data_IF_521029067311
#
_entry.id   IF_521029067311
#
_cell.length_a   1.000
_cell.length_b   1.000
_cell.length_c   1.000
_cell.angle_alpha   90.00
_cell.angle_beta   90.00
_cell.angle_gamma   90.00
#
_symmetry.space_group_name_H-M   'P 1'
#
loop_
_entity.id
_entity.type
_entity.pdbx_description
1 polymer ?
#
# COMPACT_ATOMS: atom_id res chain seq x y z
N UNK A 1 12.79 -18.94 1.69
CA UNK A 1 11.43 -19.37 2.19
C UNK A 1 10.66 -18.33 1.37
N UNK A 2 9.62 -19.13 0.79
CA UNK A 2 8.48 -19.00 -0.12
C UNK A 2 7.00 -17.90 0.18
N UNK A 3 7.28 -17.06 -0.83
CA UNK A 3 7.01 -15.79 -0.67
C UNK A 3 5.45 -16.00 -1.35
N UNK A 4 4.04 -15.12 -0.69
CA UNK A 4 2.74 -15.67 -1.33
C UNK A 4 2.65 -14.40 -2.53
N UNK A 5 2.06 -15.10 -3.53
CA UNK A 5 1.58 -13.96 -4.36
C UNK A 5 -0.04 -13.57 -3.97
N UNK A 6 -0.60 -12.47 -4.36
CA UNK A 6 -1.83 -12.44 -4.67
C UNK A 6 -2.21 -13.21 -5.97
N UNK A 7 -3.66 -13.46 -5.43
CA UNK A 7 -4.34 -14.71 -6.30
C UNK A 7 -4.49 -14.50 -7.75
N UNK A 8 -4.35 -14.74 -9.15
CA UNK A 8 -4.58 -14.91 -10.56
C UNK A 8 -6.06 -14.21 -10.51
N UNK A 9 -7.16 -14.13 -11.40
CA UNK A 9 -8.14 -14.33 -11.29
C UNK A 9 -8.87 -14.05 -10.81
N UNK A 10 -8.76 -12.68 -9.62
CA UNK A 10 -10.22 -12.57 -8.72
C UNK A 10 -11.22 -12.17 -9.39
N UNK A 11 -12.22 -12.32 -8.78
CA UNK A 11 -13.38 -11.90 -9.28
C UNK A 11 -13.37 -10.25 -9.86
N UNK A 12 -13.77 -10.05 -11.16
CA UNK A 12 -13.63 -8.22 -11.53
C UNK A 12 -14.57 -7.56 -10.64
N UNK A 13 -15.44 -7.72 -10.07
CA UNK A 13 -16.24 -7.21 -9.57
C UNK A 13 -16.27 -7.21 -7.39
N UNK A 14 -15.54 -7.55 -6.91
CA UNK A 14 -14.79 -7.68 -5.74
C UNK A 14 -14.88 -6.60 -5.33
N UNK A 15 -15.29 -5.83 -4.43
CA UNK A 15 -15.53 -5.00 -3.58
C UNK A 15 -14.37 -4.45 -2.10
N UNK A 16 -14.34 -5.75 -1.81
CA UNK A 16 -13.20 -6.09 -0.78
C UNK A 16 -12.49 -7.29 -0.88
N UNK A 17 -10.95 -6.77 -0.60
CA UNK A 17 -9.91 -7.81 -0.13
C UNK A 17 -9.27 -8.16 0.81
N UNK A 18 -9.16 -9.18 1.33
CA UNK A 18 -8.55 -9.11 2.51
C UNK A 18 -7.29 -10.29 1.98
N UNK A 19 -6.35 -10.46 2.32
CA UNK A 19 -5.20 -11.14 2.69
C UNK A 19 -4.49 -10.71 3.46
N UNK A 20 -4.94 -10.55 4.81
CA UNK A 20 -4.28 -10.72 6.38
C UNK A 20 -3.25 -11.82 5.97
N UNK A 21 -2.26 -11.36 7.51
CA UNK A 21 -1.57 -12.96 7.96
C UNK A 21 -0.92 -14.28 6.79
N UNK A 22 -0.65 -13.12 5.54
CA UNK A 22 -0.29 -14.11 4.41
C UNK A 22 1.68 -13.58 4.25
N UNK A 23 2.28 -13.78 2.87
CA UNK A 23 3.83 -13.36 3.00
C UNK A 23 3.70 -12.60 1.90
N UNK A 24 2.98 -11.89 1.44
CA UNK A 24 2.90 -10.91 0.45
C UNK A 24 3.69 -10.01 0.57
N UNK A 25 4.64 -10.03 -0.57
CA UNK A 25 5.52 -9.18 -0.99
C UNK A 25 4.95 -7.85 -1.58
N UNK A 26 5.61 -6.52 -1.53
CA UNK A 26 4.27 -5.41 -2.22
C UNK A 26 5.63 -4.62 -3.27
N UNK A 27 6.69 -5.04 -3.74
CA UNK A 27 7.86 -5.06 -4.79
C UNK A 27 7.50 -4.70 -6.08
N UNK A 28 6.28 -6.14 -6.38
CA UNK A 28 5.51 -6.12 -7.75
C UNK A 28 4.18 -6.40 -7.36
N UNK A 29 3.24 -5.28 -7.63
CA UNK A 29 1.62 -4.72 -7.69
C UNK A 29 1.30 -5.31 -8.82
N UNK A 30 2.09 -5.77 -9.81
CA UNK A 30 1.34 -5.88 -11.05
C UNK A 30 -0.21 -6.51 -11.41
N UNK A 31 -0.01 -7.52 -10.33
CA UNK A 31 -1.07 -8.21 -10.14
C UNK A 31 -2.58 -7.51 -9.27
N UNK A 32 -2.26 -6.16 -8.88
CA UNK A 32 -3.26 -5.73 -9.04
C UNK A 32 -4.34 -4.76 -10.27
N UNK A 33 -3.51 -5.21 -10.96
CA UNK A 33 -4.57 -4.36 -12.33
C UNK A 33 -5.68 -5.14 -13.04
N UNK A 34 -6.00 -6.72 -11.65
CA UNK A 34 -7.39 -7.28 -12.35
C UNK A 34 -8.42 -6.62 -11.45
N UNK A 35 -8.23 -5.86 -9.90
CA UNK A 35 -8.80 -5.74 -8.48
C UNK A 35 -9.52 -4.17 -8.99
N UNK A 36 -9.27 -3.20 -9.80
CA UNK A 36 -9.87 -2.17 -9.80
C UNK A 36 -10.67 -1.58 -9.38
N UNK A 37 -11.78 -2.49 -9.23
CA UNK A 37 -13.08 -1.76 -8.54
C UNK A 37 -13.02 -1.98 -6.74
N UNK A 38 -11.52 -2.67 -6.29
CA UNK A 38 -11.50 -3.20 -5.04
C UNK A 38 -11.75 -1.31 -4.23
N UNK A 39 -12.53 -1.29 -3.28
CA UNK A 39 -12.93 -0.35 -2.63
C UNK A 39 -12.06 -0.31 -1.25
N UNK A 40 -12.28 -2.28 -0.64
CA UNK A 40 -11.44 -2.02 0.45
C UNK A 40 -10.47 -3.15 0.32
N UNK A 41 -9.15 -2.83 0.56
CA UNK A 41 -7.40 -3.21 0.32
C UNK A 41 -6.97 -3.92 1.97
N UNK A 42 -7.04 -5.07 2.84
CA UNK A 42 -6.92 -5.46 3.81
C UNK A 42 -4.97 -6.70 3.32
N UNK A 43 -4.28 -5.60 3.95
CA UNK A 43 -2.88 -6.55 3.68
C UNK A 43 -2.27 -6.14 5.14
N UNK A 44 -2.55 -6.19 5.80
CA UNK A 44 -1.85 -6.46 7.51
C UNK A 44 -1.34 -7.60 7.62
N UNK A 45 0.14 -7.23 8.60
CA UNK A 45 0.66 -8.95 9.01
C UNK A 45 1.46 -9.91 7.42
N UNK A 46 1.08 -9.32 6.75
CA UNK A 46 2.42 -9.81 5.54
C UNK A 46 3.75 -10.20 5.74
N UNK A 47 4.48 -8.94 6.69
CA UNK A 47 5.79 -9.59 6.70
C UNK A 47 6.40 -8.27 7.90
N UNK A 48 6.03 -9.13 9.06
CA UNK A 48 5.42 -8.66 10.37
C UNK A 48 6.96 -9.69 11.34
N UNK A 49 7.49 -9.11 12.68
CA UNK A 49 8.26 -9.53 13.33
C UNK A 49 8.80 -10.42 13.41
N UNK A 50 7.74 -11.79 13.37
CA UNK A 50 8.12 -13.15 13.57
C UNK A 50 7.77 -13.52 12.37
N UNK A 51 7.81 -13.00 10.74
CA UNK A 51 8.56 -13.21 9.21
C UNK A 51 10.03 -12.43 9.16
N UNK A 52 10.67 -12.69 9.30
CA UNK A 52 12.45 -11.24 8.79
C UNK A 52 12.16 -11.14 7.86
N UNK A 53 11.90 -9.93 6.71
CA UNK A 53 12.13 -9.11 5.39
C UNK A 53 13.63 -9.29 5.47
N UNK A 54 14.34 -10.10 4.58
CA UNK A 54 15.98 -9.62 4.39
C UNK A 54 16.17 -8.41 3.79
N UNK A 55 15.12 -7.24 3.26
CA UNK A 55 15.05 -6.03 2.51
C UNK A 55 14.30 -5.16 2.68
N UNK A 56 14.55 -4.34 2.81
CA UNK A 56 13.34 -2.79 3.68
C UNK A 56 12.64 -2.87 3.00
N UNK A 57 11.40 -2.78 3.71
CA UNK A 57 9.74 -3.15 3.01
C UNK A 57 9.26 -1.52 3.09
N UNK A 58 9.76 -1.63 1.36
CA UNK A 58 8.81 0.02 1.07
C UNK A 58 7.84 0.38 -0.02
N UNK A 59 6.89 1.00 0.19
CA UNK A 59 5.96 0.96 -0.80
C UNK A 59 6.10 1.69 -1.34
N UNK A 60 6.42 1.80 -2.58
CA UNK A 60 6.76 2.23 -4.07
C UNK A 60 6.17 3.63 -4.99
N UNK A 61 6.27 4.40 -5.59
CA UNK A 61 5.94 4.89 -5.96
C UNK A 61 4.36 4.56 -6.99
N UNK A 62 3.30 4.56 -7.16
CA UNK A 62 2.43 3.67 -8.08
C UNK A 62 2.30 2.34 -7.78
N UNK A 63 2.38 2.09 -6.46
CA UNK A 63 2.40 0.74 -5.74
C UNK A 63 0.93 0.15 -5.94
N UNK A 64 0.07 1.34 -5.56
CA UNK A 64 -1.64 0.68 -5.51
C UNK A 64 -1.97 2.07 -6.24
N UNK A 65 -1.63 2.62 -7.81
CA UNK A 65 -2.23 3.59 -8.75
C UNK A 65 -3.31 3.42 -9.16
N UNK A 66 -2.88 1.77 -9.73
CA UNK A 66 -4.27 1.23 -10.68
C UNK A 66 -5.78 1.08 -9.85
N UNK A 67 -5.24 1.48 -8.23
CA UNK A 67 -6.59 1.06 -7.38
C UNK A 67 -7.38 2.70 -7.19
N UNK A 68 -7.71 2.88 -8.15
CA UNK A 68 -8.38 4.22 -8.13
C UNK A 68 -10.46 4.52 -7.35
N UNK A 69 -10.60 2.99 -7.40
CA UNK A 69 -11.70 3.55 -6.30
C UNK A 69 -11.23 2.52 -4.79
N UNK A 70 -10.26 2.74 -4.49
CA UNK A 70 -9.88 2.32 -3.29
C UNK A 70 -10.25 3.43 -2.21
N UNK A 71 -10.69 2.88 -1.06
CA UNK A 71 -11.18 4.47 -0.10
C UNK A 71 -10.64 3.71 1.43
N UNK A 72 -10.46 2.40 1.33
CA UNK A 72 -10.04 1.80 2.71
C UNK A 72 -8.84 1.01 2.11
N UNK A 73 -7.30 1.25 3.34
CA UNK A 73 -6.05 0.30 3.08
C UNK A 73 -5.60 0.17 4.27
N UNK A 74 -5.43 -1.48 4.44
CA UNK A 74 -5.08 -1.51 6.14
C UNK A 74 -3.54 -2.11 5.36
N UNK A 75 -2.26 -1.43 6.47
CA UNK A 75 -1.43 -2.06 5.89
C UNK A 75 0.04 -1.84 7.53
N UNK A 76 -1.32 -2.10 8.39
CA UNK A 76 -0.58 -2.39 10.08
C UNK A 76 0.33 -3.89 9.95
N UNK A 77 1.09 -3.84 10.61
CA UNK A 77 2.22 -5.11 11.34
C UNK A 77 2.63 -5.50 10.00
N UNK A 78 3.65 -4.66 9.22
CA UNK A 78 4.20 -4.79 7.44
C UNK A 78 5.54 -4.62 7.81
N UNK A 79 6.27 -4.24 8.80
CA UNK A 79 7.51 -3.60 9.09
C UNK A 79 8.08 -2.89 8.29
N UNK A 80 6.78 -1.65 7.39
CA UNK A 80 7.10 -0.86 6.41
C UNK A 80 7.99 0.03 7.07
N UNK A 81 9.44 0.47 6.69
CA UNK A 81 10.51 1.45 6.56
C UNK A 81 10.33 2.69 6.29
N UNK A 82 9.67 2.62 4.78
CA UNK A 82 9.54 4.18 4.40
C UNK A 82 8.17 3.57 3.15
N UNK A 83 7.32 5.06 3.05
CA UNK A 83 5.88 5.08 2.64
C UNK A 83 6.42 5.87 1.24
N UNK A 84 7.41 5.69 0.53
CA UNK A 84 7.85 6.55 -1.03
C UNK A 84 9.48 5.86 -0.69
N UNK A 85 10.03 5.06 -2.25
CA UNK A 85 11.15 4.88 -2.78
C UNK A 85 10.92 5.28 -4.16
N UNK A 86 10.81 7.09 -3.85
CA UNK A 86 11.29 7.29 -5.49
C UNK A 86 12.83 7.79 -5.74
N UNK A 87 12.92 7.41 -6.97
CA UNK A 87 14.60 8.11 -7.02
C UNK A 87 13.95 9.33 -7.34
N UNK A 88 14.43 10.47 -7.20
CA UNK A 88 14.60 11.98 -7.56
C UNK A 88 14.48 11.83 -8.99
N UNK A 89 13.43 11.67 -9.68
CA UNK A 89 13.25 12.31 -11.11
C UNK A 89 12.38 13.36 -11.01
N UNK A 90 12.24 14.79 -10.89
CA UNK A 90 12.05 15.81 -11.58
C UNK A 90 11.45 15.34 -12.80
N UNK A 91 10.18 15.83 -12.94
CA UNK A 91 9.24 16.01 -13.95
C UNK A 91 8.88 14.56 -14.51
N UNK A 92 7.77 14.64 -14.07
CA UNK A 92 6.24 14.13 -14.99
C UNK A 92 5.23 14.06 -13.51
N UNK A 93 4.03 14.17 -13.72
CA UNK A 93 2.51 14.04 -12.86
C UNK A 93 2.35 12.72 -12.45
N UNK A 94 2.71 12.61 -11.27
CA UNK A 94 3.29 10.84 -10.18
C UNK A 94 1.83 11.35 -9.47
N UNK A 95 0.73 12.12 -9.75
CA UNK A 95 -0.13 12.04 -8.91
C UNK A 95 -1.47 11.89 -8.86
N UNK A 96 -0.83 10.41 -9.45
CA UNK A 96 -2.40 9.26 -9.30
C UNK A 96 -2.62 8.57 -7.94
N UNK A 97 -2.29 9.64 -7.26
CA UNK A 97 -2.35 9.30 -5.83
C UNK A 97 -4.08 8.34 -5.40
N UNK A 98 -3.98 7.96 -4.19
CA UNK A 98 -5.17 7.37 -3.77
C UNK A 98 -6.20 8.47 -3.32
N UNK A 99 -6.61 9.00 -4.86
CA UNK A 99 -7.69 9.96 -4.65
C UNK A 99 -9.33 9.67 -3.35
N UNK A 100 -9.51 8.39 -3.86
CA UNK A 100 -10.63 8.13 -3.02
C UNK A 100 -10.50 7.70 -1.40
N UNK A 101 -8.75 7.85 -1.01
CA UNK A 101 -8.92 6.71 -0.05
C UNK A 101 -9.44 8.03 1.35
N UNK A 102 -9.94 7.27 2.36
CA UNK A 102 -10.42 7.99 3.11
C UNK A 102 -9.43 7.38 4.67
N UNK A 103 -10.04 5.73 4.83
CA UNK A 103 -8.92 5.44 5.63
C UNK A 103 -7.70 4.47 5.35
N UNK A 104 -7.12 5.48 6.12
CA UNK A 104 -5.64 4.53 5.96
C UNK A 104 -4.53 3.89 7.39
N UNK A 105 -4.75 2.86 7.60
CA UNK A 105 -3.86 2.00 8.68
C UNK A 105 -2.72 1.80 8.47
N UNK A 106 -1.97 1.95 9.18
CA UNK A 106 -0.23 2.10 9.50
C UNK A 106 -0.10 1.75 10.54
N UNK A 107 -0.81 1.24 10.96
CA UNK A 107 -0.13 0.35 12.87
C UNK A 107 0.72 -0.18 12.97
N UNK A 108 1.44 -0.41 13.87
CA UNK A 108 2.69 -1.26 14.21
C UNK A 108 3.47 -1.43 13.00
N UNK A 109 4.02 -0.34 12.79
CA UNK A 109 5.01 -0.17 11.23
C UNK A 109 6.39 0.10 12.02
N UNK A 110 7.56 0.43 10.94
CA UNK A 110 8.88 0.76 11.42
C UNK A 110 9.09 1.88 10.91
N UNK A 111 8.12 2.99 10.38
CA UNK A 111 8.27 4.12 9.60
C UNK A 111 9.30 4.89 10.29
N UNK A 112 10.35 5.59 9.86
CA UNK A 112 11.16 6.38 10.31
C UNK A 112 11.57 7.33 9.27
N UNK A 113 10.64 7.81 8.32
CA UNK A 113 11.23 8.88 7.09
C UNK A 113 9.56 8.50 6.32
N UNK A 114 9.49 10.19 6.75
CA UNK A 114 7.65 9.83 5.87
C UNK A 114 7.97 11.20 4.65
N UNK A 115 8.55 11.73 3.67
CA UNK A 115 8.11 12.33 2.77
C UNK A 115 6.93 12.11 1.64
N UNK A 116 6.17 11.47 2.32
CA UNK A 116 5.12 10.97 1.61
C UNK A 116 3.82 12.18 1.21
N UNK A 117 3.68 12.39 -0.33
CA UNK A 117 2.66 13.19 -0.40
C UNK A 117 0.98 12.37 -0.21
N UNK A 118 1.16 10.92 0.08
CA UNK A 118 -0.09 10.80 0.89
C UNK A 118 -0.49 11.53 2.28
N UNK A 119 -0.08 12.21 2.76
CA UNK A 119 0.25 12.86 4.08
C UNK A 119 -0.65 14.08 3.73
N UNK A 120 -0.21 14.85 2.72
CA UNK A 120 -0.84 15.91 2.52
C UNK A 120 -2.30 15.96 2.27
N UNK A 121 -2.70 14.57 1.63
CA UNK A 121 -4.40 14.90 1.72
C UNK A 121 -4.85 14.23 2.61
N UNK A 122 -4.33 14.20 3.94
CA UNK A 122 -4.95 13.62 5.34
C UNK A 122 -4.32 15.47 6.33
N UNK A 123 -3.74 15.83 5.62
CA UNK A 123 -3.38 17.55 6.37
C UNK A 123 -4.67 18.47 6.50
N UNK A 124 -5.66 18.52 7.44
CA UNK A 124 -6.89 19.44 7.18
C UNK A 124 -6.25 20.62 7.89
N UNK A 125 -5.56 21.76 7.17
CA UNK A 125 -5.55 22.76 7.30
C UNK A 125 -6.63 23.59 8.64
N UNK A 126 -6.89 23.00 9.23
CA UNK A 126 -7.69 23.39 10.81
C UNK A 126 -6.89 23.38 11.97
N UNK A 127 -5.64 23.43 12.11
CA UNK A 127 -5.07 23.42 13.18
C UNK A 127 -4.22 24.63 12.88
N UNK A 128 -4.74 25.87 13.20
CA UNK A 128 -3.53 27.03 13.96
C UNK A 128 -3.37 27.16 15.35
#
# INVERSE_FOLDING_TARGET
>A
MASSKIPRNLPLILDKLMLENNKINFSNMSYLAGIQHVKELYLSKNYYYWNPCETDFTIGNGTFSLLNNLKVLMLAYNNLTQLLKGNSFRNAQTTYELKNLSVLNIGTNLIVRSDSPIFSKFSNSSLK
#
